data_IF_142545353986
#
_entry.id   IF_142545353986
#
_cell.length_a   1.000
_cell.length_b   1.000
_cell.length_c   1.000
_cell.angle_alpha   90.00
_cell.angle_beta   90.00
_cell.angle_gamma   90.00
#
_symmetry.space_group_name_H-M   'P 1'
#
loop_
_entity.id
_entity.type
_entity.pdbx_description
1 polymer ?
#
# COMPACT_ATOMS: atom_id res chain seq x y z
N UNK A 1 -21.68 7.27 -7.71
CA UNK A 1 -19.71 8.01 -7.92
C UNK A 1 -19.36 7.07 -6.94
N UNK A 2 -18.48 6.02 -7.48
CA UNK A 2 -17.56 5.31 -6.60
C UNK A 2 -17.01 6.38 -5.87
N UNK A 3 -16.80 6.46 -4.64
CA UNK A 3 -15.45 6.90 -3.57
C UNK A 3 -14.76 6.50 -3.16
N UNK A 4 -13.86 6.43 -3.71
CA UNK A 4 -12.23 5.78 -2.51
C UNK A 4 -12.45 5.78 -1.17
N UNK A 5 -12.17 4.46 -1.34
CA UNK A 5 -12.35 3.69 0.02
C UNK A 5 -10.85 3.28 0.75
N UNK A 6 -11.11 3.91 1.81
CA UNK A 6 -9.82 3.72 2.73
C UNK A 6 -9.89 2.29 3.41
N UNK A 7 -8.65 1.82 2.85
CA UNK A 7 -8.61 -0.05 2.98
C UNK A 7 -8.04 -0.09 4.89
N UNK A 8 -6.91 1.28 5.30
CA UNK A 8 -6.05 0.41 6.02
C UNK A 8 -4.88 2.33 6.21
N UNK A 9 -4.86 2.86 7.17
CA UNK A 9 -3.55 3.77 7.66
C UNK A 9 -2.44 3.54 8.63
N UNK A 10 -1.17 3.42 8.31
CA UNK A 10 -0.56 3.27 9.21
C UNK A 10 0.15 4.70 9.80
N UNK A 11 -0.06 4.62 11.05
CA UNK A 11 0.79 6.01 11.33
C UNK A 11 2.09 6.11 12.11
N UNK A 12 3.55 6.73 11.64
CA UNK A 12 4.73 6.95 11.86
C UNK A 12 4.83 7.26 13.34
N UNK A 13 5.69 6.27 14.17
CA UNK A 13 5.66 6.57 15.37
C UNK A 13 6.57 7.80 15.65
N UNK A 14 7.47 8.21 15.05
CA UNK A 14 8.38 9.06 15.33
C UNK A 14 7.85 10.43 14.69
N UNK A 15 6.97 10.71 13.60
CA UNK A 15 6.64 11.71 13.52
C UNK A 15 5.08 11.79 13.17
N UNK A 16 3.89 12.79 13.93
CA UNK A 16 2.71 11.92 14.08
C UNK A 16 2.13 12.71 12.53
N UNK A 17 2.97 13.44 11.95
CA UNK A 17 2.30 14.20 10.08
C UNK A 17 2.63 13.07 9.61
N UNK A 18 3.40 11.78 9.57
CA UNK A 18 3.75 10.75 8.59
C UNK A 18 2.96 9.62 8.90
N UNK A 19 2.13 9.36 7.08
CA UNK A 19 1.21 7.95 7.00
C UNK A 19 1.23 7.12 6.05
N UNK A 20 1.24 6.15 6.21
CA UNK A 20 1.08 5.44 4.95
C UNK A 20 -0.45 4.80 4.90
N UNK A 21 -1.38 4.96 3.60
CA UNK A 21 -2.62 5.05 3.65
C UNK A 21 -2.77 3.90 2.35
N UNK A 22 -3.91 3.04 3.18
CA UNK A 22 -3.76 2.18 1.60
C UNK A 22 -5.58 2.40 1.26
N UNK A 23 -5.73 2.72 -0.14
CA UNK A 23 -6.79 3.25 -0.77
C UNK A 23 -7.22 2.00 -1.96
N UNK A 24 -8.48 1.98 -1.71
CA UNK A 24 -9.10 1.60 -2.74
C UNK A 24 -9.79 2.21 -4.06
N UNK A 25 -9.55 2.41 -5.12
CA UNK A 25 -9.86 3.46 -6.08
C UNK A 25 -10.36 3.09 -7.38
N UNK A 26 -10.95 4.06 -8.37
CA UNK A 26 -11.04 3.54 -9.08
C UNK A 26 -10.33 4.73 -10.31
N UNK A 27 -9.78 3.75 -11.42
CA UNK A 27 -8.84 4.62 -12.84
C UNK A 27 -9.20 4.06 -13.92
N UNK A 28 -9.98 4.76 -14.29
CA UNK A 28 -10.58 4.74 -15.80
C UNK A 28 -11.40 3.74 -16.08
N UNK A 29 -12.26 3.08 -15.03
CA UNK A 29 -13.33 2.70 -14.76
C UNK A 29 -12.62 0.88 -13.91
N UNK A 30 -11.04 0.44 -13.55
CA UNK A 30 -10.74 -0.26 -13.57
C UNK A 30 -10.23 0.05 -11.73
N UNK A 31 -10.63 -0.87 -10.78
CA UNK A 31 -10.76 -0.93 -9.54
C UNK A 31 -8.70 -1.44 -9.26
N UNK A 32 -8.40 -0.28 -8.36
CA UNK A 32 -6.60 0.09 -8.20
C UNK A 32 -6.26 0.06 -6.64
N UNK A 33 -5.39 -0.42 -6.08
CA UNK A 33 -4.77 -0.21 -5.30
C UNK A 33 -3.99 1.31 -5.39
N UNK A 34 -4.24 2.35 -4.79
CA UNK A 34 -3.54 3.01 -4.18
C UNK A 34 -2.57 3.59 -3.03
N UNK A 35 -1.21 2.95 -2.72
CA UNK A 35 -0.45 3.07 -1.79
C UNK A 35 0.30 4.75 -1.57
N UNK A 36 -0.57 5.39 -0.81
CA UNK A 36 -0.16 7.13 -0.43
C UNK A 36 0.74 7.15 0.68
N UNK A 37 2.05 7.34 0.94
CA UNK A 37 2.70 7.93 1.76
C UNK A 37 2.84 9.57 1.85
N UNK A 38 2.42 9.77 2.80
CA UNK A 38 2.55 11.32 3.19
C UNK A 38 3.90 11.54 4.22
N UNK A 39 4.45 12.04 4.03
CA UNK A 39 6.00 12.72 4.86
C UNK A 39 6.14 14.08 4.55
N UNK A 40 6.22 14.81 5.78
CA UNK A 40 6.70 16.32 5.50
C UNK A 40 6.37 16.96 4.58
N UNK A 41 4.79 16.76 4.21
CA UNK A 41 4.17 17.76 3.26
C UNK A 41 4.41 17.10 1.94
N UNK A 42 5.38 15.88 1.68
CA UNK A 42 5.36 15.56 0.24
C UNK A 42 4.18 13.97 0.47
N UNK A 43 3.81 14.04 -0.71
CA UNK A 43 2.84 13.08 -1.04
C UNK A 43 3.08 12.15 -2.27
N UNK A 44 3.63 11.08 -2.01
CA UNK A 44 3.96 10.56 -2.97
C UNK A 44 2.81 8.99 -3.31
N UNK A 45 2.24 8.80 -4.83
CA UNK A 45 1.35 7.79 -4.91
C UNK A 45 1.72 6.55 -5.49
N UNK A 46 1.40 5.44 -5.42
CA UNK A 46 1.81 3.94 -6.22
C UNK A 46 0.57 3.60 -6.97
N UNK A 47 0.11 3.71 -7.93
CA UNK A 47 -1.30 2.84 -7.99
C UNK A 47 -0.77 1.31 -8.76
N UNK A 48 -1.46 0.56 -8.15
CA UNK A 48 -1.17 -1.15 -8.70
C UNK A 48 -2.34 -1.35 -8.98
N UNK A 49 -3.06 -2.19 -9.97
CA UNK A 49 -3.82 -2.79 -10.91
C UNK A 49 -3.75 -4.53 -9.48
N UNK A 50 -5.34 -4.66 -9.70
CA UNK A 50 -5.22 -5.95 -8.79
C UNK A 50 -4.39 -7.15 -8.92
N UNK A 51 -3.56 -7.74 -10.20
CA UNK A 51 -3.10 -8.75 -10.35
C UNK A 51 -1.47 -8.12 -9.57
N UNK A 52 -1.53 -7.06 -9.48
CA UNK A 52 0.63 -6.57 -9.18
C UNK A 52 -0.49 -6.75 -7.22
N UNK A 53 -1.20 -6.10 -7.41
CA UNK A 53 -1.70 -6.19 -5.69
C UNK A 53 -1.36 -7.44 -5.19
N UNK A 54 -1.85 -8.43 -5.71
CA UNK A 54 -2.44 -9.78 -5.07
C UNK A 54 -0.59 -9.73 -4.71
N UNK A 55 0.39 -10.09 -5.92
CA UNK A 55 1.97 -10.42 -5.85
C UNK A 55 2.35 -9.40 -4.91
N UNK A 56 2.18 -8.34 -4.72
CA UNK A 56 2.58 -7.77 -3.77
C UNK A 56 2.31 -8.04 -2.46
N UNK A 57 0.98 -8.68 -2.00
CA UNK A 57 1.09 -8.95 -0.62
C UNK A 57 1.19 -10.81 -0.68
N UNK A 58 1.35 -11.36 -1.48
CA UNK A 58 2.30 -12.73 -1.29
C UNK A 58 3.88 -12.36 -1.29
N UNK A 59 4.21 -11.66 -1.43
CA UNK A 59 5.55 -11.22 -1.19
C UNK A 59 5.94 -10.64 0.45
N UNK A 60 4.89 -9.67 0.08
CA UNK A 60 4.82 -9.03 1.93
C UNK A 60 4.74 -10.16 2.83
N UNK A 61 3.72 -11.06 2.71
CA UNK A 61 3.32 -12.19 3.55
C UNK A 61 4.63 -12.69 4.05
N UNK A 62 5.31 -13.11 2.96
CA UNK A 62 6.73 -13.81 2.78
C UNK A 62 7.81 -13.72 3.38
N UNK A 63 7.73 -12.19 3.46
CA UNK A 63 8.49 -11.27 4.11
C UNK A 63 8.62 -11.48 5.24
N UNK A 64 7.09 -11.23 6.30
CA UNK A 64 6.68 -11.44 7.82
C UNK A 64 6.95 -12.61 8.30
N UNK A 65 6.75 -13.92 7.07
CA UNK A 65 6.86 -14.78 7.74
C UNK A 65 8.61 -15.30 8.07
N UNK A 66 9.63 -14.13 7.50
CA UNK A 66 11.16 -14.35 7.65
C UNK A 66 11.87 -14.78 6.36
N UNK A 67 10.72 -14.39 5.30
CA UNK A 67 11.35 -14.90 4.11
C UNK A 67 12.66 -15.84 3.59
N UNK A 68 12.19 -16.85 3.04
CA UNK A 68 13.03 -17.82 2.72
C UNK A 68 14.60 -17.68 2.72
N UNK A 69 15.03 -18.96 3.44
CA UNK A 69 16.67 -19.59 3.62
C UNK A 69 16.85 -19.20 2.31
N UNK A 70 17.52 -18.65 1.58
CA UNK A 70 18.33 -18.80 0.35
C UNK A 70 20.08 -19.14 1.35
N UNK A 71 20.24 -20.29 1.62
CA UNK A 71 21.47 -20.81 2.21
C UNK A 71 21.35 -21.26 4.28
N UNK A 72 20.50 -22.82 4.20
CA UNK A 72 21.19 -23.33 5.12
C UNK A 72 21.46 -24.63 4.83
#
# INVERSE_FOLDING_TARGET
>A
MIENRLVDKICCLDQNTDTFELIESICFNTVVLDLKAINNGCVTHIIINQQTAHKLSDSLKSWAEGGSNENS
#
